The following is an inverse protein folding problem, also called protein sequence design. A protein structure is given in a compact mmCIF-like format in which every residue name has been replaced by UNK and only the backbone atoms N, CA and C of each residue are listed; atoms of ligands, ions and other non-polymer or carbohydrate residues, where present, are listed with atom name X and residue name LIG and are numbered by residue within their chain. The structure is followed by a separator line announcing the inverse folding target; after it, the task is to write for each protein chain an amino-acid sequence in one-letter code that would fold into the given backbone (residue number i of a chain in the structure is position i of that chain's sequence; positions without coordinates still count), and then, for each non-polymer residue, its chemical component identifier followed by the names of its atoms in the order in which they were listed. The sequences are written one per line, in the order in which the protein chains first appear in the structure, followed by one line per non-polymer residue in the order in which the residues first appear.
data_IF_430905439744
#
_entry.id   IF_430905439744
#
_cell.length_a   1.000
_cell.length_b   1.000
_cell.length_c   1.000
_cell.angle_alpha   90.00
_cell.angle_beta   90.00
_cell.angle_gamma   90.00
#
_symmetry.space_group_name_H-M   'P 1'
#
loop_
_entity.id
_entity.type
_entity.pdbx_description
1 polymer ?
#
# COMPACT_ATOMS: atom_id res chain seq x y z
N UNK A 1 -37.61 9.36 -15.50
CA UNK A 1 -36.00 10.13 -15.03
C UNK A 1 -35.41 9.67 -13.83
N UNK A 2 -34.54 8.48 -14.05
CA UNK A 2 -34.25 7.74 -12.11
C UNK A 2 -32.81 8.15 -12.82
N UNK A 3 -32.30 9.08 -11.16
CA UNK A 3 -31.10 9.72 -10.98
C UNK A 3 -30.90 8.54 -10.33
N UNK A 4 -29.30 8.08 -10.79
CA UNK A 4 -28.29 7.02 -10.17
C UNK A 4 -27.87 8.30 -9.60
N UNK A 5 -28.03 8.37 -8.14
CA UNK A 5 -26.70 8.64 -7.36
C UNK A 5 -25.55 8.05 -7.68
N UNK A 6 -24.39 8.73 -7.99
CA UNK A 6 -22.92 7.94 -8.11
C UNK A 6 -22.56 8.00 -6.61
N UNK A 7 -22.15 6.74 -5.91
CA UNK A 7 -21.65 6.57 -5.00
C UNK A 7 -20.08 7.04 -4.69
N UNK A 8 -19.63 8.01 -5.47
CA UNK A 8 -18.32 8.88 -5.39
C UNK A 8 -18.65 9.37 -3.83
N UNK A 9 -19.37 9.81 -2.84
CA UNK A 9 -19.27 9.88 -1.76
C UNK A 9 -18.67 9.53 -0.62
N UNK A 10 -18.36 7.95 -0.54
CA UNK A 10 -18.37 7.18 0.58
C UNK A 10 -17.36 7.38 0.99
N UNK A 11 -16.00 6.88 0.18
CA UNK A 11 -15.02 6.53 0.53
C UNK A 11 -14.06 8.05 1.06
N UNK A 12 -14.52 9.43 0.15
CA UNK A 12 -14.05 10.29 0.11
C UNK A 12 -14.57 11.30 1.49
N UNK A 13 -15.95 10.84 1.60
CA UNK A 13 -16.93 11.08 2.87
C UNK A 13 -16.39 10.47 4.01
N UNK A 14 -15.87 9.49 4.82
CA UNK A 14 -15.35 8.61 5.31
C UNK A 14 -14.22 9.22 5.49
N UNK A 15 -12.98 9.68 4.71
CA UNK A 15 -11.84 10.59 4.81
C UNK A 15 -11.89 11.80 5.25
N UNK A 16 -13.29 12.58 5.35
CA UNK A 16 -13.24 13.91 5.53
C UNK A 16 -14.38 13.90 6.32
N UNK A 17 -14.41 13.09 6.54
CA UNK A 17 -15.76 12.94 7.95
C UNK A 17 -14.57 12.82 9.49
N UNK A 18 -13.40 11.60 8.90
CA UNK A 18 -12.36 11.50 9.99
C UNK A 18 -11.76 13.04 9.46
N UNK A 19 -11.62 13.59 8.89
CA UNK A 19 -10.12 14.74 8.74
C UNK A 19 -10.02 15.22 10.25
N UNK A 20 -11.19 15.60 10.87
CA UNK A 20 -10.49 17.20 12.36
C UNK A 20 -9.81 15.95 13.41
N UNK A 21 -9.99 14.49 13.14
CA UNK A 21 -9.34 13.48 14.10
C UNK A 21 -7.99 13.08 13.61
N UNK A 22 -7.76 12.99 11.80
CA UNK A 22 -6.62 12.35 11.78
C UNK A 22 -5.74 14.03 12.04
N UNK A 23 -6.28 15.14 11.61
CA UNK A 23 -5.90 16.18 11.91
C UNK A 23 -4.96 16.54 13.62
N UNK A 24 -6.01 16.14 14.61
CA UNK A 24 -5.90 16.22 15.98
C UNK A 24 -4.83 15.15 16.20
N UNK A 25 -5.04 13.48 15.85
CA UNK A 25 -4.15 12.84 15.87
C UNK A 25 -2.57 12.72 15.74
N UNK A 26 -2.42 13.75 14.29
CA UNK A 26 -1.18 14.12 13.79
C UNK A 26 -0.61 14.98 14.73
N UNK A 27 -1.62 16.18 15.34
CA UNK A 27 -1.01 17.66 15.95
C UNK A 27 -0.70 17.05 17.49
N UNK A 28 -1.33 15.85 17.74
CA UNK A 28 -0.97 15.57 18.73
C UNK A 28 0.69 14.57 18.32
N UNK A 29 0.70 14.09 17.84
CA UNK A 29 1.85 13.26 17.78
C UNK A 29 3.43 14.33 17.19
N UNK A 30 2.52 15.55 16.64
CA UNK A 30 3.80 16.49 16.41
C UNK A 30 5.00 16.60 17.72
N UNK A 31 6.15 16.11 16.77
CA UNK A 31 7.57 16.32 17.44
C UNK A 31 7.90 15.55 18.50
N UNK A 32 6.53 14.02 18.25
CA UNK A 32 6.73 12.54 19.49
C UNK A 32 7.19 11.46 18.42
N UNK A 33 8.41 11.37 18.63
CA UNK A 33 9.22 10.30 17.27
C UNK A 33 9.06 8.99 17.70
N UNK A 34 9.28 8.86 19.11
CA UNK A 34 8.91 7.53 19.30
C UNK A 34 7.59 7.00 19.56
N UNK A 35 6.36 8.20 19.75
CA UNK A 35 5.15 7.58 19.78
C UNK A 35 4.36 7.95 18.61
N UNK A 36 5.49 8.13 17.24
CA UNK A 36 4.54 8.04 15.92
C UNK A 36 5.18 6.37 15.62
N UNK A 37 6.55 6.50 15.69
CA UNK A 37 7.04 4.84 16.10
C UNK A 37 5.96 3.73 15.80
N UNK A 38 5.81 4.14 17.65
CA UNK A 38 5.03 2.88 18.28
C UNK A 38 3.84 2.52 17.63
N UNK A 39 3.08 3.75 17.03
CA UNK A 39 1.79 3.97 16.43
C UNK A 39 2.01 3.31 14.84
N UNK A 40 3.32 3.57 14.36
CA UNK A 40 3.85 3.02 13.23
C UNK A 40 3.55 1.38 13.14
N UNK A 41 4.07 1.11 14.00
CA UNK A 41 4.23 -0.43 14.41
C UNK A 41 3.29 -1.37 14.41
N UNK A 42 2.00 -0.51 15.30
CA UNK A 42 1.28 -1.19 16.04
C UNK A 42 -0.20 -1.13 14.70
N UNK A 43 0.13 0.05 13.49
CA UNK A 43 -0.50 -0.11 12.40
C UNK A 43 0.15 -1.32 11.29
N UNK A 44 0.80 -1.39 11.44
CA UNK A 44 1.63 -2.44 10.53
C UNK A 44 1.56 -4.14 10.96
N UNK A 45 1.78 -4.13 12.08
CA UNK A 45 1.23 -5.17 12.91
C UNK A 45 -0.09 -5.52 12.49
N UNK A 46 -1.15 -4.89 13.01
CA UNK A 46 -2.45 -4.98 12.32
C UNK A 46 -2.83 -5.38 10.81
N UNK A 47 -1.96 -4.52 10.14
CA UNK A 47 -2.16 -4.60 8.47
C UNK A 47 -1.41 -6.27 8.28
N UNK A 48 -0.53 -6.35 8.75
CA UNK A 48 0.14 -7.62 8.61
C UNK A 48 -0.50 -9.07 9.17
N UNK A 49 -1.69 -8.93 9.77
CA UNK A 49 -2.76 -9.72 10.50
C UNK A 49 -3.49 -9.61 9.50
N UNK A 50 -4.33 -8.76 8.97
CA UNK A 50 -5.40 -8.72 8.19
C UNK A 50 -5.00 -9.43 7.00
N UNK A 51 -3.36 -9.16 6.12
CA UNK A 51 -2.98 -9.88 5.09
C UNK A 51 -2.58 -11.40 5.51
N UNK A 52 -2.19 -12.08 6.89
CA UNK A 52 -2.29 -13.26 6.83
C UNK A 52 -3.74 -13.92 7.03
N UNK A 53 -4.64 -13.33 7.23
CA UNK A 53 -6.37 -13.94 7.52
C UNK A 53 -6.78 -13.70 5.93
N UNK A 54 -6.15 -12.89 5.27
CA UNK A 54 -7.04 -12.92 3.59
C UNK A 54 -6.12 -14.12 3.17
N UNK A 55 -4.91 -14.38 2.70
CA UNK A 55 -4.15 -15.59 2.90
C UNK A 55 -4.50 -16.57 3.28
N UNK A 56 -5.07 -16.56 4.59
CA UNK A 56 -6.06 -17.87 5.13
C UNK A 56 -6.97 -18.39 4.48
N UNK A 57 -8.01 -17.39 4.36
CA UNK A 57 -9.49 -17.29 3.34
C UNK A 57 -8.69 -18.42 1.88
N UNK A 58 -7.88 -17.23 1.10
CA UNK A 58 -7.67 -17.84 -0.07
C UNK A 58 -7.02 -19.42 -0.18
N UNK A 59 -6.28 -19.89 1.06
CA UNK A 59 -6.36 -21.12 0.55
C UNK A 59 -7.56 -22.45 1.72
N UNK A 60 -8.64 -21.61 1.71
CA UNK A 60 -9.77 -22.61 2.90
C UNK A 60 -10.59 -22.62 2.21
N UNK A 61 -10.78 -22.38 0.85
CA UNK A 61 -12.01 -22.81 -0.14
C UNK A 61 -13.56 -22.92 0.31
N UNK A 62 -13.61 -22.58 1.47
CA UNK A 62 -14.64 -23.01 1.78
C UNK A 62 -16.08 -21.43 1.94
N UNK A 63 -16.71 -21.07 1.17
CA UNK A 63 -17.63 -20.19 0.57
C UNK A 63 -18.44 -19.55 1.76
N UNK A 64 -18.05 -19.63 2.86
CA UNK A 64 -19.06 -19.19 3.87
C UNK A 64 -18.50 -18.27 5.12
N UNK A 65 -18.98 -16.92 4.93
CA UNK A 65 -18.61 -15.65 5.94
C UNK A 65 -17.27 -15.18 5.29
N UNK A 66 -17.87 -14.44 4.46
CA UNK A 66 -16.60 -13.10 4.41
C UNK A 66 -16.69 -12.27 5.43
N UNK A 67 -15.65 -12.52 6.15
CA UNK A 67 -15.50 -11.57 7.47
C UNK A 67 -14.82 -10.02 6.53
N UNK A 68 -15.48 -9.07 6.49
CA UNK A 68 -15.02 -8.35 5.19
C UNK A 68 -14.36 -7.19 6.05
N UNK A 69 -12.72 -7.07 6.47
CA UNK A 69 -12.48 -5.75 7.38
C UNK A 69 -13.61 -4.30 6.71
N UNK A 70 -13.82 -3.74 7.37
CA UNK A 70 -14.64 -2.51 6.29
C UNK A 70 -13.56 -1.82 5.88
N UNK A 71 -13.53 -1.19 4.70
CA UNK A 71 -12.42 -0.54 3.89
C UNK A 71 -11.98 0.51 4.28
N UNK A 72 -13.15 0.90 5.60
CA UNK A 72 -13.21 2.70 5.55
C UNK A 72 -12.14 2.77 6.99
N UNK A 73 -11.78 1.58 7.82
CA UNK A 73 -11.07 1.39 8.70
C UNK A 73 -9.77 0.73 8.35
N UNK A 74 -9.68 0.46 7.10
CA UNK A 74 -8.21 0.16 6.38
C UNK A 74 -7.91 1.40 5.90
N UNK A 75 -8.53 2.33 5.27
CA UNK A 75 -8.48 3.57 4.86
C UNK A 75 -7.72 4.63 5.58
N UNK A 76 -8.46 4.74 7.23
CA UNK A 76 -8.07 5.42 7.54
C UNK A 76 -6.62 4.80 8.84
N UNK A 77 -5.90 3.99 8.80
CA UNK A 77 -5.27 3.07 9.04
C UNK A 77 -3.81 3.93 8.04
N UNK A 78 -4.32 3.83 6.86
CA UNK A 78 -3.58 4.08 5.41
C UNK A 78 -3.55 5.76 5.13
N UNK A 79 -4.37 6.51 6.14
CA UNK A 79 -4.62 7.80 6.11
C UNK A 79 -3.57 8.59 7.43
N UNK A 80 -3.57 8.04 8.25
CA UNK A 80 -2.30 7.98 9.43
C UNK A 80 -1.15 7.47 9.57
N UNK A 81 -1.09 6.42 8.81
CA UNK A 81 0.40 6.44 8.63
C UNK A 81 1.32 7.68 7.51
N UNK A 82 0.22 7.50 6.44
CA UNK A 82 0.53 8.36 5.29
C UNK A 82 0.57 9.82 5.71
N UNK A 83 -0.36 10.53 6.38
CA UNK A 83 0.41 11.88 7.81
C UNK A 83 1.87 11.44 8.25
N UNK A 84 2.21 10.50 8.78
CA UNK A 84 3.53 10.21 9.66
C UNK A 84 4.47 9.35 8.77
N UNK A 85 4.25 9.96 7.85
CA UNK A 85 5.43 9.44 6.29
C UNK A 85 6.48 9.45 6.30
N UNK A 86 7.10 11.00 6.80
CA UNK A 86 8.01 11.72 7.69
C UNK A 86 8.87 10.33 8.04
N UNK A 87 8.48 9.70 9.50
CA UNK A 87 8.69 8.55 10.23
C UNK A 87 8.99 7.55 9.28
N UNK A 88 7.86 6.94 8.43
CA UNK A 88 8.34 5.75 8.09
C UNK A 88 9.63 5.50 7.10
N UNK A 89 10.14 6.92 6.90
CA UNK A 89 11.28 7.50 5.55
C UNK A 89 12.18 7.29 6.30
N UNK A 90 12.41 7.82 8.00
CA UNK A 90 13.74 7.98 8.83
C UNK A 90 14.34 6.51 9.01
N UNK A 91 14.32 5.78 8.11
CA UNK A 91 15.26 4.46 8.52
C UNK A 91 14.69 3.35 7.25
N UNK A 92 16.20 3.17 6.69
CA UNK A 92 15.96 1.94 5.92
C UNK A 92 14.69 0.63 5.84
N UNK A 93 14.97 0.59 7.24
CA UNK A 93 14.55 -0.62 7.93
C UNK A 93 13.10 -0.41 7.92
N UNK A 94 12.60 0.88 8.34
CA UNK A 94 10.89 0.93 8.00
C UNK A 94 10.33 1.42 6.95
N UNK A 95 11.59 2.06 6.35
CA UNK A 95 10.80 2.16 4.58
C UNK A 95 11.13 0.40 3.97
N UNK A 96 11.99 -0.04 4.06
CA UNK A 96 11.62 -1.42 3.08
C UNK A 96 10.75 -2.39 4.10
N UNK A 97 10.08 -1.95 5.11
CA UNK A 97 9.18 -3.28 5.83
C UNK A 97 7.75 -2.66 5.19
N UNK A 98 7.41 -1.42 5.20
CA UNK A 98 6.34 -0.65 4.71
C UNK A 98 6.20 -1.34 3.28
N UNK A 99 7.29 -0.59 2.53
CA UNK A 99 6.73 -1.10 1.08
C UNK A 99 6.64 -2.66 0.65
N UNK A 100 7.18 -3.60 1.57
CA UNK A 100 7.04 -5.26 1.55
C UNK A 100 5.92 -5.05 1.72
N UNK A 101 4.96 -4.96 3.05
CA UNK A 101 3.58 -5.05 3.16
C UNK A 101 2.92 -4.82 2.58
N UNK A 102 2.84 -3.28 1.52
CA UNK A 102 2.17 -2.20 0.77
C UNK A 102 2.32 -3.38 -0.87
N UNK A 103 3.34 -4.04 -1.04
CA UNK A 103 3.57 -4.82 -1.82
C UNK A 103 2.42 -6.04 -1.81
N UNK A 104 2.93 -6.75 -1.00
CA UNK A 104 2.49 -7.99 -0.49
C UNK A 104 0.61 -7.75 -0.11
N UNK A 105 0.08 -6.84 0.26
CA UNK A 105 -1.68 -6.35 0.35
C UNK A 105 -1.69 -6.34 -1.18
N UNK A 106 -1.03 -5.57 -2.14
CA UNK A 106 -1.34 -5.47 -3.99
C UNK A 106 -1.24 -6.78 -4.47
N UNK A 107 -0.47 -7.62 -4.02
CA UNK A 107 0.34 -8.63 -4.73
C UNK A 107 -1.06 -10.16 -4.27
N UNK A 108 -1.78 -10.12 -3.28
CA UNK A 108 -2.49 -11.17 -2.75
C UNK A 108 -4.07 -10.75 -3.34
N UNK A 109 -4.26 -9.70 -4.08
CA UNK A 109 -6.04 -9.43 -4.16
C UNK A 109 -6.48 -9.17 -2.79
N UNK A 110 -5.70 -8.85 -1.93
CA UNK A 110 -7.07 -8.60 -0.89
C UNK A 110 -7.60 -6.98 -0.98
N UNK A 111 -7.17 -6.51 -1.98
CA UNK A 111 -7.86 -5.57 -2.89
C UNK A 111 -7.94 -5.55 -3.94
N UNK A 112 -8.97 -6.58 -4.40
CA UNK A 112 -9.27 -6.48 -5.83
C UNK A 112 -9.34 -5.73 -7.13
N UNK A 113 -8.35 -5.19 -7.65
CA UNK A 113 -8.94 -4.18 -8.86
C UNK A 113 -10.43 -4.16 -9.31
N UNK A 114 -10.62 -5.33 -9.38
CA UNK A 114 -12.47 -5.80 -9.79
C UNK A 114 -13.42 -5.91 -9.08
N UNK A 115 -13.24 -5.77 -7.96
CA UNK A 115 -14.59 -5.75 -6.73
C UNK A 115 -14.80 -4.23 -6.79
N UNK A 116 -15.36 -3.72 -7.95
CA UNK A 116 -16.27 -2.42 -8.33
C UNK A 116 -16.45 -1.88 -6.98
N UNK A 117 -16.35 -1.79 -5.80
CA UNK A 117 -16.55 -1.04 -4.37
C UNK A 117 -15.30 -0.07 -5.00
N UNK A 118 -16.01 1.46 -5.05
CA UNK A 118 -15.25 2.56 -5.21
C UNK A 118 -14.28 2.80 -3.50
N UNK A 119 -14.53 2.38 -2.29
CA UNK A 119 -13.62 2.35 -1.46
C UNK A 119 -12.53 1.76 -1.64
N UNK A 120 -12.49 0.38 -2.63
CA UNK A 120 -11.42 -0.34 -2.52
C UNK A 120 -10.66 -0.07 -3.66
N UNK A 121 -11.22 0.72 -4.71
CA UNK A 121 -10.26 1.87 -5.76
C UNK A 121 -9.72 2.73 -4.66
N UNK A 122 -10.18 3.62 -4.48
CA UNK A 122 -9.63 5.01 -3.42
C UNK A 122 -8.13 4.28 -2.64
N UNK A 123 -8.37 2.75 -1.74
CA UNK A 123 -7.69 1.90 -0.99
C UNK A 123 -6.41 1.62 -1.57
N UNK A 124 -6.90 1.33 -3.05
CA UNK A 124 -5.93 1.02 -4.24
C UNK A 124 -4.70 1.72 -4.43
N UNK A 125 -5.30 2.89 -4.84
CA UNK A 125 -4.57 4.06 -5.35
C UNK A 125 -3.90 4.93 -4.28
N UNK A 126 -4.35 4.87 -3.04
CA UNK A 126 -3.52 5.15 -1.93
C UNK A 126 -2.45 4.17 -1.78
N UNK A 127 -2.97 3.05 -1.56
CA UNK A 127 -1.43 1.90 -1.36
C UNK A 127 -0.20 2.45 -2.96
N UNK A 128 -0.72 2.11 -3.71
CA UNK A 128 0.32 2.25 -4.70
C UNK A 128 0.84 3.86 -4.98
N UNK A 129 -0.15 5.41 -4.47
CA UNK A 129 1.16 6.57 -4.18
C UNK A 129 1.74 6.25 -3.26
N UNK A 130 1.40 5.41 -2.06
CA UNK A 130 2.02 5.17 -0.94
C UNK A 130 3.60 4.87 -1.42
N UNK A 131 3.31 3.58 -2.07
CA UNK A 131 4.57 2.53 -2.48
C UNK A 131 4.84 3.31 -3.37
N UNK A 132 4.81 3.58 -4.79
CA UNK A 132 5.72 5.04 -5.51
C UNK A 132 6.48 5.76 -4.65
N UNK A 133 6.05 6.50 -3.72
CA UNK A 133 6.39 7.47 -3.31
C UNK A 133 8.02 7.03 -2.07
N UNK A 134 7.48 5.74 -1.47
CA UNK A 134 8.61 5.05 -0.83
C UNK A 134 9.72 4.76 -1.93
N UNK A 135 9.31 4.19 -2.99
CA UNK A 135 10.26 3.72 -3.72
C UNK A 135 11.16 5.08 -4.12
N UNK A 136 10.30 6.31 -4.55
CA UNK A 136 11.21 6.99 -5.63
C UNK A 136 12.23 7.83 -4.32
N UNK A 137 11.70 7.82 -3.08
CA UNK A 137 12.51 8.94 -2.13
C UNK A 137 13.28 7.75 -1.97
N UNK A 138 13.41 6.46 -1.97
CA UNK A 138 14.59 5.69 -1.94
C UNK A 138 15.76 5.87 -2.73
N UNK A 139 15.00 5.96 -4.12
CA UNK A 139 16.12 6.28 -5.03
C UNK A 139 16.64 8.01 -5.15
N UNK A 140 16.11 8.89 -4.44
CA UNK A 140 16.16 10.03 -4.79
C UNK A 140 17.31 10.61 -3.91
N UNK A 141 17.14 9.92 -2.46
CA UNK A 141 18.05 9.65 -2.26
C UNK A 141 19.27 8.94 -1.79
N UNK A 142 19.80 8.48 -3.32
CA UNK A 142 20.48 7.59 -3.49
C UNK A 142 22.43 8.51 -4.57
N UNK A 143 22.35 9.78 -3.92
CA UNK A 143 23.46 10.51 -3.83
C UNK A 143 24.71 9.66 -2.94
N UNK A 144 24.24 8.98 -2.23
CA UNK A 144 25.64 8.16 -1.81
C UNK A 144 26.00 6.73 -1.84
N UNK A 145 26.67 5.99 -1.93
CA UNK A 145 27.03 4.89 -2.54
C UNK A 145 25.90 3.41 -1.77
N UNK A 146 25.91 4.19 -0.42
CA UNK A 146 25.02 3.36 1.01
C UNK A 146 23.55 3.16 0.08
N UNK A 147 22.92 4.60 -0.32
CA UNK A 147 21.88 4.79 -0.37
C UNK A 147 21.30 4.01 -1.35
N UNK A 148 22.31 3.88 -2.37
CA UNK A 148 22.35 2.94 -4.24
C UNK A 148 22.03 1.34 -3.52
N UNK A 149 22.93 1.42 -2.91
CA UNK A 149 22.18 -0.49 -2.16
C UNK A 149 21.23 -0.48 -1.39
N UNK A 150 20.50 0.41 -0.36
CA UNK A 150 19.59 0.53 0.09
C UNK A 150 18.37 0.29 -0.80
N UNK A 151 18.21 1.30 -2.31
CA UNK A 151 17.39 0.63 -3.33
C UNK A 151 17.81 -0.70 -4.24
N UNK A 152 18.69 -0.65 -4.44
CA UNK A 152 18.53 -2.08 -4.95
C UNK A 152 17.96 -3.62 -4.28
N UNK A 153 18.43 -3.78 -2.84
CA UNK A 153 18.12 -4.37 -1.53
C UNK A 153 16.48 -4.13 -1.71
N UNK A 154 15.62 -3.11 -1.78
CA UNK A 154 14.23 -2.83 -1.70
C UNK A 154 13.72 -3.01 -3.29
N UNK A 155 14.56 -3.10 -4.36
CA UNK A 155 14.12 -3.92 -5.57
C UNK A 155 13.75 -4.91 -5.19
N UNK A 156 15.17 -5.70 -4.57
CA UNK A 156 14.91 -7.21 -5.02
C UNK A 156 14.04 -7.68 -4.23
N UNK A 157 13.69 -6.95 -3.05
CA UNK A 157 13.00 -7.44 -2.00
C UNK A 157 11.25 -7.27 -2.61
N UNK A 158 10.80 -6.58 -3.86
CA UNK A 158 9.74 -6.56 -4.10
C UNK A 158 9.71 -7.00 -5.20
N UNK A 159 10.58 -7.56 -6.01
CA UNK A 159 10.12 -8.31 -7.04
C UNK A 159 10.22 -9.82 -6.52
N UNK A 160 10.56 -10.27 -5.12
CA UNK A 160 10.59 -11.59 -4.43
C UNK A 160 9.18 -11.74 -3.93
N UNK A 161 9.09 -10.86 -3.55
CA UNK A 161 7.42 -10.58 -3.09
C UNK A 161 5.88 -10.71 -4.49
N UNK A 162 6.26 -9.94 -5.34
CA UNK A 162 5.74 -10.12 -6.77
C UNK A 162 5.49 -11.97 -7.51
N UNK A 163 7.14 -12.16 -7.14
CA UNK A 163 7.28 -13.23 -8.11
C UNK A 163 6.59 -13.75 -9.93
N UNK A 164 5.94 -14.91 -10.08
CA UNK A 164 5.02 -14.89 -10.74
C UNK A 164 4.10 -14.82 -11.17
N UNK A 165 3.16 -13.87 -9.64
CA UNK A 165 2.01 -13.74 -9.76
C UNK A 165 1.33 -13.02 -10.38
N UNK A 166 0.16 -12.95 -11.55
CA UNK A 166 -0.37 -12.17 -12.17
C UNK A 166 -1.79 -11.79 -12.02
N UNK A 167 -2.27 -10.47 -12.25
CA UNK A 167 -3.38 -9.76 -12.23
C UNK A 167 -3.06 -8.40 -12.15
N UNK A 168 -3.99 -7.31 -12.39
CA UNK A 168 -3.95 -5.91 -12.49
C UNK A 168 -3.57 -5.86 -11.65
N UNK A 169 -3.77 -5.72 -10.42
CA UNK A 169 -2.90 -4.57 -9.18
C UNK A 169 -1.34 -5.44 -9.01
N UNK A 170 -1.03 -6.80 -9.51
CA UNK A 170 -0.07 -6.98 -9.53
C UNK A 170 0.77 -6.14 -10.86
N UNK A 171 0.28 -5.64 -12.08
CA UNK A 171 0.94 -5.39 -13.35
C UNK A 171 1.04 -3.76 -12.86
N UNK A 172 -0.08 -2.89 -11.98
CA UNK A 172 0.19 -1.56 -11.13
C UNK A 172 2.03 -1.64 -10.64
N UNK A 173 2.15 -2.59 -9.68
CA UNK A 173 3.21 -2.99 -9.12
C UNK A 173 4.39 -2.94 -9.74
N UNK A 174 4.27 -3.73 -10.73
CA UNK A 174 5.26 -4.39 -11.75
C UNK A 174 5.50 -3.35 -12.22
N UNK A 175 4.64 -2.04 -12.95
CA UNK A 175 5.02 -0.55 -13.64
C UNK A 175 5.83 -0.13 -12.94
N UNK A 176 6.12 -0.14 -11.32
CA UNK A 176 6.79 0.76 -10.40
C UNK A 176 8.07 0.18 -10.53
N UNK A 177 8.43 -0.93 -10.74
CA UNK A 177 9.90 -1.25 -10.46
C UNK A 177 10.91 -1.25 -11.76
N UNK A 178 11.86 -1.00 -11.69
CA UNK A 178 12.80 -0.80 -13.38
C UNK A 178 12.72 -2.07 -14.01
N UNK A 179 12.14 -2.16 -15.06
CA UNK A 179 11.97 -3.18 -16.26
C UNK A 179 13.53 -3.86 -16.21
N UNK A 180 13.77 -4.86 -16.00
CA UNK A 180 14.33 -5.43 -16.22
C UNK A 180 14.90 -5.51 -17.87
N UNK A 181 16.20 -5.37 -18.25
CA UNK A 181 16.16 -4.70 -20.08
C UNK A 181 16.29 -5.64 -20.99
N UNK A 182 15.55 -7.28 -20.24
CA UNK A 182 15.51 -8.47 -20.74
C UNK A 182 13.82 -8.46 -21.37
N UNK A 183 12.99 -7.61 -21.32
CA UNK A 183 11.51 -7.16 -22.04
C UNK A 183 11.68 -6.12 -22.95
N UNK A 184 12.78 -6.05 -23.60
CA UNK A 184 12.74 -5.36 -25.23
C UNK A 184 13.11 -6.76 -26.10
N UNK A 185 11.80 -6.53 -26.71
CA UNK A 185 11.73 -7.95 -27.58
C UNK A 185 10.79 -9.03 -27.03
N UNK A 186 9.22 -8.61 -26.99
CA UNK A 186 8.66 -9.20 -28.47
C UNK A 186 7.42 -7.88 -28.25
N UNK A 187 7.34 -6.62 -28.96
CA UNK A 187 6.72 -5.48 -29.19
C UNK A 187 6.71 -5.29 -30.49
N UNK A 188 6.44 -5.17 -31.62
CA UNK A 188 6.95 -5.58 -32.67
C UNK A 188 8.14 -6.16 -33.65
N UNK A 189 7.27 -7.12 -34.87
CA UNK A 189 7.97 -7.62 -35.67
C UNK A 189 6.72 -9.11 -35.39
N UNK A 190 6.00 -9.83 -35.98
CA UNK A 190 4.78 -9.30 -37.14
C UNK A 190 3.40 -9.53 -37.25
#
# INVERSE_FOLDING_TARGET
MSGSGCACGGAAAVRLANEPLLSLVLTCLRNQDDQKESLLSSIHAQLAHYLGRAREQERAACGDAHDEVPADALLLRFSLAGGMFDAIRRSYQLTSDWAVLLTQLLAHQVLDAYNNTLCRSNLFTTLIDMLATLIHSTLAEGGDDNNRKHYQNLMKKLKKEIGDRHGPSVQSVRQLLPLSKNTIIEVFVT
#
